data_IF_235660350266
#
_entry.id   IF_235660350266
#
_cell.length_a   1.000
_cell.length_b   1.000
_cell.length_c   1.000
_cell.angle_alpha   90.00
_cell.angle_beta   90.00
_cell.angle_gamma   90.00
#
_symmetry.space_group_name_H-M   'P 1'
#
loop_
_entity.id
_entity.type
_entity.pdbx_description
1 polymer ?
#
# COMPACT_ATOMS: atom_id res chain seq x y z
N UNK A 1 3.25 3.08 -2.91
CA UNK A 1 2.43 3.79 -3.13
C UNK A 1 2.12 4.73 -2.10
N UNK A 2 2.11 6.38 -2.00
CA UNK A 2 1.78 7.53 -1.39
C UNK A 2 0.10 8.09 -1.32
N UNK A 3 -0.68 7.67 -0.17
CA UNK A 3 -1.72 8.53 -0.51
C UNK A 3 -2.32 9.24 0.65
N UNK A 4 -2.91 10.56 0.34
CA UNK A 4 -3.13 11.10 1.47
C UNK A 4 -3.96 10.69 2.55
N UNK A 5 -3.47 11.22 4.28
CA UNK A 5 -4.48 10.69 5.03
C UNK A 5 -5.08 11.95 5.19
N UNK A 6 -6.65 11.55 4.97
CA UNK A 6 -7.90 12.84 5.49
C UNK A 6 -8.83 11.85 5.38
N UNK A 7 -9.77 12.64 6.51
CA UNK A 7 -10.99 11.83 6.85
C UNK A 7 -11.81 11.03 5.94
N UNK A 8 -11.99 11.96 4.98
CA UNK A 8 -12.81 10.90 3.23
C UNK A 8 -11.50 9.94 2.95
N UNK A 9 -10.78 10.07 3.12
CA UNK A 9 -9.57 8.58 2.40
C UNK A 9 -10.01 7.81 3.00
N UNK A 10 -10.48 7.56 4.94
CA UNK A 10 -10.77 6.66 5.94
C UNK A 10 -12.27 6.17 5.87
N UNK A 11 -12.93 6.76 5.49
CA UNK A 11 -14.57 6.73 5.82
C UNK A 11 -15.18 5.65 4.76
N UNK A 12 -16.13 4.94 5.02
CA UNK A 12 -16.68 3.81 4.35
C UNK A 12 -17.10 4.55 2.69
N UNK A 13 -16.87 4.62 1.49
CA UNK A 13 -17.10 4.95 0.13
C UNK A 13 -18.65 3.76 0.23
N UNK A 14 -19.76 3.97 -0.72
CA UNK A 14 -20.71 2.97 -1.18
C UNK A 14 -20.18 2.58 -2.39
N UNK A 15 -20.52 1.43 -2.78
CA UNK A 15 -19.98 0.41 -3.86
C UNK A 15 -21.03 0.95 -5.16
N UNK A 16 -20.45 1.18 -6.59
CA UNK A 16 -21.71 0.63 -7.77
C UNK A 16 -20.46 -0.41 -7.93
N UNK A 17 -21.22 -1.46 -8.21
CA UNK A 17 -20.82 -2.81 -8.90
C UNK A 17 -21.63 -2.81 -10.19
N UNK A 18 -22.16 -2.25 -11.13
CA UNK A 18 -23.36 -2.73 -12.36
C UNK A 18 -22.93 -3.31 -12.84
N UNK A 19 -22.10 -3.80 -13.32
CA UNK A 19 -21.49 -4.63 -14.18
C UNK A 19 -20.29 -6.11 -13.66
N UNK A 20 -20.03 -6.02 -12.83
CA UNK A 20 -19.02 -7.37 -12.26
C UNK A 20 -19.23 -6.96 -11.12
N UNK A 21 -19.55 -7.91 -9.60
CA UNK A 21 -19.44 -7.81 -8.44
C UNK A 21 -18.18 -7.46 -7.82
N UNK A 22 -18.03 -6.82 -6.42
CA UNK A 22 -16.83 -6.56 -5.80
C UNK A 22 -16.31 -7.52 -5.24
N UNK A 23 -15.52 -8.00 -5.01
CA UNK A 23 -15.09 -8.91 -3.73
C UNK A 23 -15.08 -8.50 -2.56
N UNK A 24 -15.79 -9.40 -1.38
CA UNK A 24 -16.61 -8.65 -0.42
C UNK A 24 -15.16 -8.29 1.07
N UNK A 25 -14.07 -8.31 0.69
CA UNK A 25 -13.59 -6.95 1.41
C UNK A 25 -13.49 -5.87 1.15
N UNK A 26 -13.75 -5.66 -0.11
CA UNK A 26 -13.58 -4.30 -0.63
C UNK A 26 -15.18 -3.60 -0.49
N UNK A 27 -16.45 -4.20 -0.15
CA UNK A 27 -17.43 -3.90 0.36
C UNK A 27 -17.42 -3.20 1.37
N UNK A 28 -17.99 -1.74 1.37
CA UNK A 28 -18.01 -0.42 2.57
C UNK A 28 -16.30 -0.34 2.81
N UNK A 29 -15.60 -0.73 2.24
CA UNK A 29 -13.97 -0.07 2.26
C UNK A 29 -13.72 1.45 1.61
N UNK A 30 -13.51 1.68 2.82
CA UNK A 30 -12.39 3.37 2.83
C UNK A 30 -11.47 3.25 1.44
N UNK A 31 -11.04 4.21 0.98
CA UNK A 31 -10.25 4.42 -0.37
C UNK A 31 -8.87 4.18 0.20
N UNK A 32 -8.42 4.16 1.81
CA UNK A 32 -7.19 3.36 2.23
C UNK A 32 -7.09 2.08 2.17
N UNK A 33 -8.37 1.91 2.71
CA UNK A 33 -8.64 0.19 3.14
C UNK A 33 -8.79 -0.53 1.73
N UNK A 34 -8.95 0.27 0.50
CA UNK A 34 -8.96 -0.63 -0.83
C UNK A 34 -7.33 -0.47 -1.25
N UNK A 35 -6.69 0.43 -1.33
CA UNK A 35 -5.10 -0.11 -1.44
C UNK A 35 -4.51 -0.50 -0.83
N UNK A 36 -4.76 -0.61 0.41
CA UNK A 36 -4.12 -1.71 1.26
C UNK A 36 -4.37 -3.39 1.00
N UNK A 37 -5.92 -3.88 1.05
CA UNK A 37 -5.86 -5.03 0.72
C UNK A 37 -5.40 -4.96 -1.14
N UNK A 38 -5.46 -3.96 -2.07
CA UNK A 38 -4.98 -4.11 -3.58
C UNK A 38 -3.21 -4.68 -2.84
N UNK A 39 -2.37 -4.06 -2.72
CA UNK A 39 -0.92 -4.76 -2.04
C UNK A 39 -0.96 -5.59 -1.64
N UNK A 40 -1.60 -5.96 -0.49
CA UNK A 40 -1.30 -7.12 0.14
C UNK A 40 -1.59 -8.27 -0.67
N UNK A 41 -2.72 -8.42 -2.09
CA UNK A 41 -3.09 -9.63 -2.68
C UNK A 41 -2.08 -9.34 -3.90
N UNK A 42 -1.45 -8.27 -4.23
CA UNK A 42 -0.75 -7.82 -5.17
C UNK A 42 1.07 -9.14 -4.79
N UNK A 43 1.05 -8.46 -3.60
CA UNK A 43 1.97 -9.65 -2.78
C UNK A 43 1.89 -11.12 -2.28
N UNK A 44 0.44 -11.24 -1.99
CA UNK A 44 -0.39 -12.74 -2.06
C UNK A 44 0.05 -13.92 -2.91
N UNK A 45 -0.25 -12.72 -4.40
CA UNK A 45 -0.60 -13.77 -5.12
C UNK A 45 1.08 -13.57 -6.32
N UNK A 46 2.05 -13.23 -5.58
CA UNK A 46 3.53 -13.15 -6.06
C UNK A 46 3.56 -12.36 -7.38
N UNK A 47 2.57 -11.38 -7.68
CA UNK A 47 2.25 -10.95 -8.30
C UNK A 47 3.97 -9.63 -7.97
N UNK A 48 3.94 -8.85 -6.87
CA UNK A 48 4.78 -7.98 -6.59
C UNK A 48 5.49 -8.59 -5.72
N UNK A 49 6.61 -9.21 -5.44
CA UNK A 49 7.49 -9.15 -4.49
C UNK A 49 7.81 -8.60 -3.00
N UNK A 50 7.17 -7.68 -2.94
CA UNK A 50 7.16 -6.48 -2.12
C UNK A 50 6.32 -5.27 -2.06
N UNK A 51 5.42 -4.42 -1.46
CA UNK A 51 4.96 -3.27 -1.55
C UNK A 51 4.89 -2.47 -0.48
N UNK A 52 5.09 -1.49 -0.50
CA UNK A 52 4.75 -0.77 0.76
C UNK A 52 3.68 0.52 0.49
N UNK A 53 2.34 1.09 1.39
CA UNK A 53 1.63 1.60 1.51
C UNK A 53 1.73 2.95 2.56
N UNK A 54 1.85 3.84 2.24
CA UNK A 54 2.43 5.05 2.69
C UNK A 54 1.31 5.98 2.82
N UNK A 55 0.63 6.34 3.81
CA UNK A 55 0.09 7.85 4.26
C UNK A 55 0.97 9.06 5.32
N UNK A 56 0.16 10.43 4.54
CA UNK A 56 0.29 10.93 5.42
C UNK A 56 -0.77 12.23 5.13
N UNK A 57 -0.92 12.91 6.18
CA UNK A 57 -1.79 13.82 6.55
C UNK A 57 -1.19 15.26 5.51
N UNK A 58 -1.88 15.95 4.78
CA UNK A 58 -1.45 17.29 3.83
C UNK A 58 -0.55 18.09 4.50
N UNK A 59 -0.85 18.41 6.23
CA UNK A 59 0.05 19.14 6.86
C UNK A 59 1.10 18.66 7.01
N UNK A 60 1.90 17.46 6.89
CA UNK A 60 2.87 17.02 7.42
C UNK A 60 4.24 17.48 6.13
N UNK A 61 4.05 18.22 5.05
CA UNK A 61 4.14 18.79 4.45
C UNK A 61 6.24 18.97 4.58
N UNK A 62 6.27 19.60 6.05
CA UNK A 62 7.21 20.07 6.38
C UNK A 62 7.77 19.04 7.34
N UNK A 63 6.85 18.20 8.17
CA UNK A 63 7.01 17.53 9.22
C UNK A 63 7.56 16.03 8.78
N UNK A 64 7.19 15.86 7.79
CA UNK A 64 7.42 14.53 7.34
C UNK A 64 6.65 13.30 7.76
N UNK A 65 6.12 13.50 8.46
CA UNK A 65 4.82 12.70 9.53
C UNK A 65 4.14 11.95 8.33
N UNK A 66 4.28 10.37 8.36
CA UNK A 66 4.00 9.25 7.67
C UNK A 66 3.22 8.39 8.69
N UNK A 67 2.59 7.60 7.77
CA UNK A 67 1.90 6.47 8.92
C UNK A 67 1.76 5.39 7.99
N UNK A 68 1.38 3.77 8.00
CA UNK A 68 0.92 2.98 7.20
C UNK A 68 -0.46 1.58 7.77
N UNK A 69 -0.86 1.14 6.92
CA UNK A 69 -1.77 0.87 7.11
C UNK A 69 -2.26 -0.54 7.64
N UNK A 70 -1.15 -1.50 7.20
CA UNK A 70 -0.27 -2.60 7.88
C UNK A 70 0.78 -2.95 7.88
N UNK A 71 1.23 -4.03 8.21
CA UNK A 71 2.31 -4.84 9.01
C UNK A 71 2.95 -5.42 7.22
N UNK A 72 2.19 -5.85 6.61
CA UNK A 72 2.68 -6.54 5.54
C UNK A 72 3.39 -5.67 4.05
N UNK A 73 2.37 -4.29 4.40
CA UNK A 73 2.91 -3.35 3.30
C UNK A 73 3.53 -1.90 3.65
N UNK A 74 4.52 -2.46 4.60
CA UNK A 74 5.66 -1.18 5.56
C UNK A 74 6.76 -1.28 4.79
N UNK A 75 6.98 0.51 4.98
CA UNK A 75 8.05 1.07 4.18
C UNK A 75 9.59 0.62 4.84
N UNK A 76 9.64 -0.48 5.99
CA UNK A 76 11.08 -1.11 6.49
C UNK A 76 11.42 -1.99 5.51
N UNK A 77 10.04 -3.30 5.40
CA UNK A 77 10.33 -4.70 4.56
C UNK A 77 10.47 -3.96 2.99
N UNK A 78 10.07 -2.86 2.62
CA UNK A 78 9.81 -2.37 1.29
C UNK A 78 11.64 -2.26 1.12
N UNK A 79 12.28 -1.20 1.70
CA UNK A 79 13.28 -0.77 1.53
C UNK A 79 14.53 -1.96 1.76
N UNK A 80 13.89 -2.53 2.63
CA UNK A 80 14.75 -3.62 3.14
C UNK A 80 14.81 -4.96 1.94
N UNK A 81 14.03 -5.22 1.16
CA UNK A 81 13.80 -5.84 0.52
C UNK A 81 14.94 -5.57 -1.03
N UNK A 82 14.45 -3.99 -1.31
CA UNK A 82 14.89 -3.52 -2.43
C UNK A 82 16.53 -3.38 -1.94
N UNK A 83 17.09 -3.21 -1.07
CA UNK A 83 18.02 -2.96 -0.85
C UNK A 83 18.84 -4.82 -1.01
N UNK A 84 18.56 -5.35 -0.38
CA UNK A 84 18.99 -7.40 -0.89
C UNK A 84 18.96 -7.28 -2.06
N UNK A 85 18.19 -6.62 -3.33
CA UNK A 85 17.95 -6.90 -4.59
C UNK A 85 18.90 -6.60 -5.37
N UNK A 86 19.16 -5.02 -4.76
CA UNK A 86 20.47 -4.13 -5.27
C UNK A 86 22.07 -4.75 -4.56
N UNK A 87 21.97 -5.41 -3.98
CA UNK A 87 23.18 -6.00 -3.57
C UNK A 87 23.34 -7.54 -4.08
N UNK A 88 21.95 -8.22 -4.35
CA UNK A 88 22.25 -9.30 -5.21
C UNK A 88 22.55 -9.04 -6.55
N UNK A 89 22.08 -8.16 -6.86
CA UNK A 89 22.39 -7.80 -8.39
C UNK A 89 23.97 -7.18 -8.12
N UNK A 90 24.77 -6.85 -7.86
CA UNK A 90 25.75 -5.94 -7.49
C UNK A 90 27.25 -6.95 -7.81
N UNK A 91 26.31 -8.14 -6.75
CA UNK A 91 27.44 -9.53 -6.56
C UNK A 91 27.42 -10.01 -7.85
N UNK A 92 26.15 -10.06 -8.59
CA UNK A 92 26.58 -11.14 -10.00
C UNK A 92 27.72 -10.14 -10.93
N UNK A 93 28.07 -9.32 -11.01
CA UNK A 93 28.62 -8.37 -11.64
C UNK A 93 30.26 -8.46 -11.05
N UNK A 94 30.16 -8.95 -9.89
CA UNK A 94 31.73 -9.12 -9.52
C UNK A 94 32.07 -10.60 -9.78
#
# INVERSE_FOLDING_TARGET
MMVEDAPSSRSAVKDKSPHFPIFDEFKGASYLKRYDLLCQKLVQEQLYTTAALITSPRTADTTGEFSEMSSMTNLRTFVSALAGHVAAEAARLT
#
